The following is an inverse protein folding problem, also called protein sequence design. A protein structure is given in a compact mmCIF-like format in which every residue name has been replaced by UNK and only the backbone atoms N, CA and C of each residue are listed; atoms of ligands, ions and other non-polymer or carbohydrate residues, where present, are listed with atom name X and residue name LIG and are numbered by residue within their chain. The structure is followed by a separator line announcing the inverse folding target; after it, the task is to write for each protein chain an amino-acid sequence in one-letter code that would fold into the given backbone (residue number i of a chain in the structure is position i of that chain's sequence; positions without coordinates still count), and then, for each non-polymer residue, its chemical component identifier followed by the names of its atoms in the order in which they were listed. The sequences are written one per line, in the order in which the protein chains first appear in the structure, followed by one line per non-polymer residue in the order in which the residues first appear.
data_IF_372137199362
#
_entry.id   IF_372137199362
#
_cell.length_a   1.000
_cell.length_b   1.000
_cell.length_c   1.000
_cell.angle_alpha   90.00
_cell.angle_beta   90.00
_cell.angle_gamma   90.00
#
_symmetry.space_group_name_H-M   'P 1'
#
loop_
_entity.id
_entity.type
_entity.pdbx_description
1 polymer ?
#
# COMPACT_ATOMS: atom_id res chain seq x y z
N UNK A 1 -1.13 -11.38 -4.31
CA UNK A 1 -2.08 -11.81 -4.10
C UNK A 1 -1.43 -12.41 -2.59
N UNK A 2 -1.43 -11.65 -1.42
CA UNK A 2 -1.31 -12.34 0.10
C UNK A 2 -2.35 -13.47 0.41
N UNK A 3 -1.99 -14.79 0.07
CA UNK A 3 -2.90 -15.73 0.94
C UNK A 3 -3.13 -15.86 1.89
N UNK A 4 -2.55 -15.03 2.99
CA UNK A 4 -2.83 -15.05 4.62
C UNK A 4 -2.88 -14.19 5.12
N UNK A 5 -3.46 -14.05 6.12
CA UNK A 5 -3.98 -12.91 7.27
C UNK A 5 -3.21 -13.02 8.70
N UNK A 6 -2.00 -12.29 8.83
CA UNK A 6 -1.41 -12.46 9.96
C UNK A 6 -2.22 -11.60 11.38
N UNK A 7 -2.30 -12.06 12.32
CA UNK A 7 -2.57 -11.02 13.82
C UNK A 7 -1.50 -10.07 14.23
N UNK A 8 -0.92 -8.95 14.28
CA UNK A 8 0.18 -8.24 15.19
C UNK A 8 -0.71 -8.33 16.26
N UNK A 9 -0.17 -9.16 17.30
CA UNK A 9 -0.51 -8.76 18.59
C UNK A 9 0.61 -8.17 19.40
N UNK A 10 0.35 -7.29 20.32
CA UNK A 10 0.94 -6.78 21.42
C UNK A 10 2.41 -7.75 21.70
N UNK A 11 3.32 -7.30 21.50
CA UNK A 11 4.98 -7.95 21.75
C UNK A 11 5.30 -7.43 23.15
N UNK A 12 5.21 -6.29 23.57
CA UNK A 12 5.48 -5.97 24.89
C UNK A 12 4.56 -4.62 25.12
N UNK A 13 4.45 -4.45 26.61
CA UNK A 13 3.49 -3.55 27.12
C UNK A 13 4.38 -2.30 26.75
N UNK A 14 3.84 -1.07 26.28
CA UNK A 14 4.09 0.29 26.34
C UNK A 14 4.86 0.54 27.14
N UNK A 15 6.16 1.26 26.89
CA UNK A 15 7.22 2.07 28.26
C UNK A 15 6.99 3.24 28.16
N UNK A 16 6.92 3.98 29.07
CA UNK A 16 6.80 5.18 30.04
C UNK A 16 5.51 5.97 28.96
N UNK A 17 5.53 7.06 28.50
CA UNK A 17 4.23 7.59 28.14
C UNK A 17 3.92 7.64 26.92
N UNK A 18 4.43 6.22 26.49
CA UNK A 18 4.23 6.00 24.55
C UNK A 18 2.82 5.66 25.02
N UNK A 19 2.13 6.21 23.97
CA UNK A 19 0.72 5.48 22.73
C UNK A 19 0.32 5.33 22.07
N UNK A 20 -0.25 4.66 21.59
CA UNK A 20 -0.34 4.32 20.27
C UNK A 20 -1.09 5.70 19.31
N UNK A 21 -1.18 5.58 18.29
CA UNK A 21 -1.66 6.59 17.29
C UNK A 21 -3.17 7.15 17.40
N UNK A 22 -3.50 5.31 17.52
CA UNK A 22 -5.44 5.74 18.22
C UNK A 22 -5.54 6.43 18.96
N UNK A 23 -5.17 6.13 20.25
CA UNK A 23 -5.20 7.22 21.86
C UNK A 23 -4.79 8.22 21.66
N UNK A 24 -3.33 8.78 21.17
CA UNK A 24 -3.36 9.96 20.82
C UNK A 24 -4.19 10.72 20.00
N UNK A 25 -4.91 9.92 19.23
CA UNK A 25 -6.01 11.20 18.17
C UNK A 25 -7.22 10.95 18.95
N UNK A 26 -7.74 10.15 19.32
CA UNK A 26 -8.67 10.09 20.42
C UNK A 26 -8.99 11.01 21.54
N UNK A 27 -7.94 11.24 22.25
CA UNK A 27 -7.74 12.39 22.99
C UNK A 27 -7.32 13.48 22.58
N UNK A 28 -7.35 13.63 21.23
CA UNK A 28 -7.37 15.15 20.87
C UNK A 28 -8.60 15.30 20.40
N UNK A 29 -9.05 14.43 19.35
CA UNK A 29 -10.85 14.26 19.19
C UNK A 29 -11.87 14.53 20.67
N UNK A 30 -11.24 13.99 21.70
CA UNK A 30 -11.48 14.96 22.86
C UNK A 30 -11.74 16.32 23.14
N UNK A 31 -10.61 16.78 23.34
CA UNK A 31 -10.34 17.82 23.56
C UNK A 31 -10.60 18.90 22.31
N UNK A 32 -10.87 18.36 21.09
CA UNK A 32 -11.48 19.12 20.22
C UNK A 32 -13.04 19.33 20.61
N UNK A 33 -13.97 18.05 21.06
CA UNK A 33 -15.12 18.03 21.42
C UNK A 33 -16.07 17.12 19.83
N UNK A 34 -15.29 16.31 19.64
CA UNK A 34 -15.33 15.93 18.19
C UNK A 34 -15.02 14.00 18.69
N UNK A 35 -15.19 13.42 19.96
CA UNK A 35 -14.34 12.00 20.35
C UNK A 35 -15.34 11.17 19.76
N UNK A 36 -16.74 11.50 19.33
CA UNK A 36 -17.66 10.83 19.31
C UNK A 36 -17.63 10.15 17.85
N UNK A 37 -17.45 11.84 17.20
CA UNK A 37 -17.52 11.19 15.41
C UNK A 37 -16.18 10.44 15.34
N UNK A 38 -14.87 10.89 15.86
CA UNK A 38 -13.98 10.13 15.35
C UNK A 38 -13.73 8.53 16.31
N UNK A 39 -14.18 8.17 17.21
CA UNK A 39 -14.33 6.90 17.56
C UNK A 39 -15.34 5.80 16.89
N UNK A 40 -16.92 6.88 16.92
CA UNK A 40 -17.81 5.94 17.15
C UNK A 40 -18.26 4.99 17.98
N UNK A 41 -17.54 5.55 19.16
CA UNK A 41 -17.64 5.09 20.68
C UNK A 41 -16.86 3.67 21.08
N UNK A 42 -16.02 3.37 20.07
CA UNK A 42 -15.40 2.19 19.77
C UNK A 42 -13.71 2.46 20.20
N UNK A 43 -13.64 1.24 20.79
CA UNK A 43 -11.54 1.38 21.00
C UNK A 43 -10.56 0.97 19.95
N UNK A 44 -9.39 0.92 19.78
CA UNK A 44 -9.07 0.28 19.17
C UNK A 44 -8.91 -1.12 18.89
N UNK A 45 -9.30 -2.40 19.92
CA UNK A 45 -9.81 -3.30 19.82
C UNK A 45 -11.47 -3.70 19.26
N UNK A 46 -11.88 -2.71 19.42
CA UNK A 46 -13.53 -2.41 19.08
C UNK A 46 -13.18 -2.32 17.52
N UNK A 47 -12.99 -1.23 17.18
CA UNK A 47 -12.00 -1.07 15.70
C UNK A 47 -11.52 -2.54 14.81
N UNK A 48 -10.63 -3.07 15.44
CA UNK A 48 -10.09 -4.34 14.98
C UNK A 48 -11.65 -5.38 14.82
N UNK A 49 -12.21 -5.75 15.69
CA UNK A 49 -13.02 -6.64 15.78
C UNK A 49 -14.17 -6.13 14.45
N UNK A 50 -14.16 -5.09 14.79
CA UNK A 50 -15.58 -4.38 13.78
C UNK A 50 -14.96 -4.30 12.29
N UNK A 51 -13.89 -4.58 12.14
CA UNK A 51 -13.30 -4.07 10.33
C UNK A 51 -13.21 -6.08 10.07
N UNK A 52 -12.47 -6.82 11.08
CA UNK A 52 -12.38 -8.12 11.09
C UNK A 52 -13.63 -8.76 10.57
N UNK A 53 -14.82 -8.64 11.06
CA UNK A 53 -16.20 -8.93 10.94
C UNK A 53 -16.22 -8.49 9.68
N UNK A 54 -16.54 -7.10 8.74
CA UNK A 54 -16.59 -6.95 7.43
C UNK A 54 -15.55 -7.71 6.61
N UNK A 55 -14.42 -7.86 6.97
CA UNK A 55 -13.62 -8.97 6.43
C UNK A 55 -13.69 -10.31 6.55
N UNK A 56 -14.69 -11.14 7.43
CA UNK A 56 -15.32 -12.27 7.39
C UNK A 56 -16.56 -12.37 6.41
N UNK A 57 -17.05 -11.34 6.49
CA UNK A 57 -18.08 -11.08 5.04
C UNK A 57 -17.98 -11.72 3.39
N UNK A 58 -16.46 -11.34 3.52
CA UNK A 58 -16.03 -11.36 1.83
C UNK A 58 -14.80 -12.68 1.88
N UNK A 59 -14.60 -13.01 2.94
CA UNK A 59 -13.62 -14.40 3.05
C UNK A 59 -14.60 -15.27 4.84
N UNK A 60 -15.75 -15.86 4.41
CA UNK A 60 -16.22 -16.71 4.64
C UNK A 60 -15.93 -18.11 5.73
N UNK A 61 -14.33 -18.26 5.29
CA UNK A 61 -13.64 -19.03 5.56
C UNK A 61 -12.67 -18.80 6.86
N UNK A 62 -12.94 -17.40 7.39
CA UNK A 62 -12.11 -16.27 8.28
C UNK A 62 -12.80 -17.29 9.78
N UNK A 63 -12.21 -17.68 10.31
CA UNK A 63 -12.43 -18.16 11.95
C UNK A 63 -13.00 -16.60 12.69
N UNK A 64 -13.86 -16.87 13.80
CA UNK A 64 -13.94 -16.24 14.37
C UNK A 64 -13.10 -15.31 15.09
N UNK A 65 -12.97 -13.90 15.64
CA UNK A 65 -11.67 -12.97 15.73
C UNK A 65 -11.11 -13.19 16.65
N UNK A 66 -11.56 -14.33 18.01
CA UNK A 66 -11.00 -14.95 19.09
C UNK A 66 -9.94 -15.51 18.62
N UNK A 67 -10.57 -16.81 18.03
CA UNK A 67 -9.72 -18.06 17.27
C UNK A 67 -8.67 -17.66 16.23
N UNK A 68 -9.06 -16.62 15.38
CA UNK A 68 -7.91 -16.06 14.47
C UNK A 68 -6.59 -15.66 15.04
N UNK A 69 -7.02 -14.94 16.84
CA UNK A 69 -6.05 -13.97 17.45
C UNK A 69 -5.05 -14.91 17.89
N UNK A 70 -5.79 -16.16 18.59
CA UNK A 70 -5.28 -17.47 19.35
C UNK A 70 -4.26 -17.98 18.03
N UNK A 71 -4.82 -18.27 16.82
CA UNK A 71 -4.28 -18.82 15.74
C UNK A 71 -2.60 -18.25 15.73
N UNK A 72 -3.30 -17.36 15.25
CA UNK A 72 -1.99 -15.71 15.25
C UNK A 72 -1.89 -15.66 13.39
N UNK A 73 -2.35 -16.29 12.46
CA UNK A 73 -2.13 -16.54 11.20
C UNK A 73 -3.42 -17.41 10.38
N UNK A 74 -4.27 -16.91 9.65
CA UNK A 74 -4.66 -17.65 8.61
C UNK A 74 -4.24 -17.90 7.12
N UNK A 75 -4.26 -19.16 6.72
CA UNK A 75 -3.77 -19.11 5.16
C UNK A 75 -4.97 -19.51 4.38
N UNK A 76 -5.31 -18.82 3.57
CA UNK A 76 -6.18 -19.30 2.58
C UNK A 76 -5.68 -20.41 1.74
N UNK A 77 -6.26 -21.44 1.54
CA UNK A 77 -6.13 -22.45 0.65
C UNK A 77 -6.87 -21.85 -0.75
N UNK A 78 -6.31 -21.37 -1.54
CA UNK A 78 -6.90 -21.80 -3.04
C UNK A 78 -7.59 -23.10 -3.50
N UNK A 79 -8.42 -23.74 -3.95
CA UNK A 79 -8.97 -25.40 -4.10
C UNK A 79 -8.63 -25.11 -5.62
N UNK A 80 -8.32 -23.77 -6.40
CA UNK A 80 -8.39 -23.84 -8.16
C UNK A 80 -6.80 -24.07 -7.70
N UNK A 81 -5.53 -23.99 -7.07
CA UNK A 81 -4.28 -23.82 -7.19
C UNK A 81 -4.05 -22.13 -7.37
N UNK A 82 -2.85 -21.96 -8.17
CA UNK A 82 -2.44 -20.54 -8.39
C UNK A 82 -2.96 -19.61 -8.93
N UNK A 83 -3.46 -18.26 -8.78
CA UNK A 83 -4.15 -17.41 -9.03
C UNK A 83 -3.64 -16.67 -10.63
N UNK A 84 -3.69 -17.01 -11.82
CA UNK A 84 -3.28 -16.31 -12.86
C UNK A 84 -3.96 -15.44 -12.99
N UNK A 85 -2.95 -14.19 -12.83
CA UNK A 85 -3.88 -12.84 -13.62
C UNK A 85 -4.34 -12.83 -14.57
N UNK A 86 -5.55 -11.96 -14.91
CA UNK A 86 -6.25 -12.01 -15.90
C UNK A 86 -6.90 -13.44 -16.39
N UNK A 87 -6.66 -14.52 -16.26
CA UNK A 87 -6.90 -15.70 -16.83
C UNK A 87 -8.57 -15.74 -17.75
N UNK A 88 -9.45 -15.32 -17.12
CA UNK A 88 -10.92 -15.11 -17.76
C UNK A 88 -11.07 -14.46 -18.88
N UNK A 89 -10.08 -12.82 -18.81
CA UNK A 89 -9.74 -12.37 -19.82
C UNK A 89 -9.54 -12.55 -20.76
N UNK A 90 -7.98 -13.35 -20.80
CA UNK A 90 -7.18 -13.89 -21.51
C UNK A 90 -7.69 -15.35 -22.01
N UNK A 91 -9.04 -16.12 -21.95
CA UNK A 91 -9.86 -17.30 -22.16
C UNK A 91 -10.74 -16.66 -23.33
N UNK A 92 -11.46 -15.57 -22.64
CA UNK A 92 -13.08 -15.18 -22.99
C UNK A 92 -13.23 -13.71 -23.21
N UNK A 93 -12.25 -12.58 -23.64
CA UNK A 93 -12.24 -11.36 -23.40
C UNK A 93 -13.72 -10.66 -23.37
N UNK A 94 -14.66 -11.17 -24.17
CA UNK A 94 -15.82 -10.56 -24.24
C UNK A 94 -16.84 -11.05 -23.11
N UNK A 95 -16.58 -12.16 -22.80
CA UNK A 95 -17.36 -12.71 -21.94
C UNK A 95 -16.96 -12.16 -19.79
N UNK A 96 -15.05 -11.53 -20.66
CA UNK A 96 -14.77 -11.14 -19.40
C UNK A 96 -13.96 -9.76 -19.08
N UNK A 97 -14.68 -8.79 -19.94
CA UNK A 97 -13.62 -7.56 -19.97
C UNK A 97 -13.00 -6.71 -19.08
N UNK A 98 -11.49 -6.02 -19.60
CA UNK A 98 -11.21 -5.88 -18.18
C UNK A 98 -12.38 -4.71 -17.76
N UNK A 99 -11.75 -3.76 -16.46
CA UNK A 99 -12.33 -2.93 -16.14
C UNK A 99 -12.23 -1.08 -16.66
N UNK A 100 -11.11 -1.40 -17.83
CA UNK A 100 -10.67 0.00 -18.46
C UNK A 100 -11.81 0.22 -19.40
N UNK A 101 -12.20 1.44 -19.70
CA UNK A 101 -13.00 2.07 -20.36
C UNK A 101 -13.54 1.35 -21.83
N UNK A 102 -12.52 0.80 -22.27
CA UNK A 102 -11.95 -0.61 -23.87
C UNK A 102 -12.44 -1.51 -22.93
N UNK A 103 -12.81 -2.19 -21.96
CA UNK A 103 -12.48 -3.19 -21.80
C UNK A 103 -11.57 -4.04 -22.14
N UNK A 104 -10.71 -3.64 -22.50
CA UNK A 104 -9.38 -4.02 -23.14
C UNK A 104 -8.14 -4.16 -22.13
N UNK A 105 -7.31 -4.42 -22.85
CA UNK A 105 -5.15 -3.23 -22.21
C UNK A 105 -5.80 -2.34 -22.90
N UNK A 106 -5.65 -1.27 -22.86
CA UNK A 106 -4.74 0.26 -23.26
C UNK A 106 -3.53 0.55 -23.09
N UNK A 107 -3.02 0.74 -23.97
CA UNK A 107 -1.59 0.95 -24.48
C UNK A 107 -1.71 2.84 -23.84
N UNK A 108 -2.59 3.57 -24.86
CA UNK A 108 -2.71 5.05 -24.56
C UNK A 108 -3.69 5.27 -23.40
N UNK A 109 -3.21 6.00 -22.61
CA UNK A 109 -3.86 6.29 -20.93
C UNK A 109 -4.71 7.74 -21.41
N UNK A 110 -6.38 7.56 -21.45
CA UNK A 110 -6.90 8.83 -21.50
C UNK A 110 -6.91 9.33 -20.16
N UNK A 111 -6.97 8.90 -19.21
CA UNK A 111 -6.69 9.55 -17.75
C UNK A 111 -5.07 10.14 -17.45
N UNK A 112 -4.24 9.67 -18.47
CA UNK A 112 -3.13 10.66 -18.43
C UNK A 112 -3.15 12.00 -19.79
N UNK A 113 -3.92 11.45 -20.28
CA UNK A 113 -3.76 13.09 -21.35
C UNK A 113 -4.98 13.86 -20.76
N UNK A 114 -6.14 13.32 -19.64
CA UNK A 114 -6.68 14.36 -19.09
C UNK A 114 -5.67 15.24 -18.34
N UNK A 115 -5.01 14.44 -17.33
CA UNK A 115 -3.98 14.94 -16.74
C UNK A 115 -3.31 15.61 -17.16
N UNK A 116 -2.65 15.68 -18.18
CA UNK A 116 -1.57 16.27 -18.76
C UNK A 116 -2.35 17.71 -20.07
N UNK A 117 -3.25 17.69 -19.84
CA UNK A 117 -4.37 19.03 -20.35
C UNK A 117 -5.10 19.58 -19.46
N UNK A 118 -5.13 19.27 -17.85
CA UNK A 118 -5.43 19.89 -17.19
C UNK A 118 -5.02 20.57 -16.47
N UNK A 119 -3.48 19.67 -15.73
CA UNK A 119 -2.13 20.31 -14.42
C UNK A 119 -1.88 20.70 -15.17
N UNK A 120 -1.38 21.98 -14.20
CA UNK A 120 -0.17 22.84 -14.76
C UNK A 120 1.01 22.19 -13.98
N UNK A 121 1.81 22.20 -14.76
CA UNK A 121 3.01 21.16 -14.66
C UNK A 121 4.43 22.41 -14.47
N UNK A 122 5.31 22.00 -13.90
CA UNK A 122 6.77 22.42 -13.71
C UNK A 122 7.02 22.92 -15.13
N UNK A 123 8.09 23.29 -15.77
CA UNK A 123 8.78 23.88 -16.98
C UNK A 123 9.40 22.36 -16.94
N UNK A 124 9.79 21.69 -18.37
CA UNK A 124 10.42 20.73 -18.70
C UNK A 124 9.26 19.49 -18.19
N UNK A 125 8.32 19.45 -17.25
CA UNK A 125 7.87 17.86 -17.06
C UNK A 125 7.00 17.63 -18.47
N UNK A 126 6.80 16.79 -18.43
CA UNK A 126 6.18 16.10 -19.45
C UNK A 126 5.45 15.02 -18.55
N UNK A 127 3.53 14.83 -18.87
CA UNK A 127 2.86 13.79 -19.01
C UNK A 127 2.85 13.14 -20.18
N UNK A 128 2.78 11.76 -20.68
CA UNK A 128 2.18 11.24 -22.25
C UNK A 128 1.82 9.90 -21.55
N UNK A 129 0.45 10.31 -22.26
CA UNK A 129 -0.44 8.90 -22.44
C UNK A 129 0.21 7.85 -22.80
N UNK A 130 1.18 7.56 -23.70
CA UNK A 130 1.79 6.46 -23.55
C UNK A 130 2.85 5.95 -23.08
N UNK A 131 3.51 4.95 -23.02
CA UNK A 131 4.45 4.46 -21.81
C UNK A 131 5.60 4.37 -22.63
N UNK A 132 5.91 5.83 -23.08
CA UNK A 132 7.42 5.94 -23.50
C UNK A 132 8.42 6.36 -22.38
N UNK A 133 9.31 6.67 -23.02
CA UNK A 133 10.73 6.81 -21.38
C UNK A 133 10.56 8.27 -22.15
N UNK A 134 10.54 8.80 -20.86
CA UNK A 134 10.71 10.45 -20.88
C UNK A 134 11.84 10.74 -19.96
N UNK A 135 13.11 11.73 -20.20
CA UNK A 135 14.45 12.08 -19.65
C UNK A 135 13.77 12.36 -18.57
N UNK A 136 14.26 12.05 -17.49
CA UNK A 136 14.43 12.98 -16.11
C UNK A 136 15.44 13.86 -16.01
N UNK A 137 15.07 14.85 -15.42
CA UNK A 137 16.45 15.84 -14.51
C UNK A 137 17.53 15.45 -14.36
N UNK A 138 18.54 15.78 -14.36
CA UNK A 138 19.81 15.43 -14.43
C UNK A 138 20.25 13.98 -15.10
N UNK A 139 19.45 13.19 -15.85
CA UNK A 139 20.07 12.35 -16.91
C UNK A 139 21.27 12.31 -17.36
N UNK A 140 21.71 11.02 -18.43
CA UNK A 140 22.93 10.92 -18.84
C UNK A 140 22.98 11.92 -20.31
N UNK A 141 22.17 12.77 -20.61
CA UNK A 141 22.00 12.92 -21.80
C UNK A 141 21.81 14.70 -21.52
N UNK A 142 21.85 15.01 -20.08
CA UNK A 142 21.62 16.40 -19.60
C UNK A 142 23.22 17.14 -20.11
N UNK A 143 23.18 18.55 -20.63
CA UNK A 143 24.45 19.26 -21.18
C UNK A 143 25.04 19.27 -20.02
N UNK A 144 24.57 19.18 -18.26
CA UNK A 144 25.12 19.54 -17.30
C UNK A 144 26.25 18.03 -16.91
N UNK A 145 26.30 16.94 -18.12
CA UNK A 145 27.17 15.69 -17.68
C UNK A 145 28.75 16.09 -18.48
N UNK A 146 28.81 17.03 -19.10
CA UNK A 146 30.07 17.75 -19.53
C UNK A 146 30.94 17.66 -18.32
N UNK A 147 30.32 18.65 -17.71
CA UNK A 147 30.91 19.31 -16.59
C UNK A 147 30.86 18.18 -15.32
N UNK A 148 29.84 17.40 -15.09
CA UNK A 148 29.24 16.71 -14.06
C UNK A 148 29.05 15.15 -13.98
N UNK A 149 30.22 14.50 -15.37
CA UNK A 149 30.01 12.97 -15.89
C UNK A 149 29.46 12.28 -14.63
N UNK A 150 29.96 12.41 -13.40
CA UNK A 150 29.02 10.88 -12.49
C UNK A 150 27.72 11.33 -11.98
N UNK A 151 27.29 9.92 -12.32
CA UNK A 151 25.73 10.19 -11.76
C UNK A 151 25.17 9.58 -10.41
N UNK A 152 24.86 10.15 -9.50
CA UNK A 152 24.62 9.52 -7.91
C UNK A 152 23.05 8.91 -8.25
N UNK A 153 23.42 7.55 -7.90
CA UNK A 153 22.52 6.81 -8.00
C UNK A 153 22.44 6.48 -5.95
N UNK A 154 21.13 6.51 -5.68
CA UNK A 154 20.30 6.49 -4.18
C UNK A 154 19.51 5.16 -4.07
N UNK A 155 19.91 4.11 -3.20
CA UNK A 155 19.26 2.74 -3.28
C UNK A 155 18.87 2.67 -2.08
N UNK A 156 17.84 2.20 -1.98
CA UNK A 156 17.40 1.40 -0.41
C UNK A 156 17.84 0.49 0.42
N UNK A 157 18.67 0.79 1.18
CA UNK A 157 19.35 -0.22 2.21
C UNK A 157 18.56 -1.77 2.77
N UNK A 158 18.40 -2.81 2.28
CA UNK A 158 18.18 -3.62 2.58
C UNK A 158 17.70 -4.09 3.83
N UNK A 159 18.58 -3.58 5.07
CA UNK A 159 18.13 -4.14 6.11
C UNK A 159 17.72 -3.00 6.92
N UNK A 160 17.16 -1.57 6.61
CA UNK A 160 16.35 -0.14 7.04
C UNK A 160 15.06 -0.45 6.15
N UNK A 161 14.34 0.78 6.79
CA UNK A 161 13.49 1.25 6.29
C UNK A 161 13.10 2.77 6.88
N UNK A 162 13.98 3.52 5.60
CA UNK A 162 14.32 5.06 5.68
C UNK A 162 15.41 5.27 6.72
N UNK A 163 15.70 5.75 7.70
CA UNK A 163 16.54 6.29 8.30
C UNK A 163 16.45 4.78 9.98
N UNK A 164 15.29 4.06 9.95
CA UNK A 164 15.05 3.34 11.23
C UNK A 164 15.86 2.02 10.92
N UNK A 165 15.38 1.38 12.25
CA UNK A 165 16.47 -0.03 11.92
C UNK A 165 17.79 0.11 11.85
N UNK A 166 18.62 0.96 11.84
CA UNK A 166 19.91 1.42 12.10
C UNK A 166 20.99 0.82 12.98
N UNK A 167 20.16 1.06 14.32
CA UNK A 167 20.68 0.46 15.93
C UNK A 167 20.26 -0.62 16.01
N UNK A 168 20.02 -1.90 15.33
CA UNK A 168 19.45 -3.21 15.55
C UNK A 168 20.55 -4.16 15.12
N UNK A 169 21.15 -4.56 16.06
CA UNK A 169 22.72 -5.77 15.52
C UNK A 169 22.11 -6.78 14.96
N UNK A 170 21.01 -7.50 15.11
CA UNK A 170 21.14 -8.38 14.40
C UNK A 170 20.51 -8.05 12.91
N UNK A 171 20.10 -6.95 12.26
CA UNK A 171 19.96 -6.42 10.84
C UNK A 171 21.38 -5.69 10.15
N UNK A 172 21.98 -5.62 10.91
CA UNK A 172 23.57 -4.99 10.96
C UNK A 172 24.30 -6.14 10.10
N UNK A 173 23.93 -7.22 10.76
CA UNK A 173 24.87 -8.25 9.81
C UNK A 173 24.48 -9.30 8.88
N UNK A 174 23.18 -8.57 8.64
CA UNK A 174 22.29 -9.01 7.31
C UNK A 174 22.70 -8.12 5.85
#
# INVERSE_FOLDING_TARGET
NMSYVIFADQAIKPRFECKTIYEMTSELAKRLGVEEQFTEGRTQEGWMRYLYEQSRKAIPDLPDFDTFRQQGIYKQRDPQGHHVAYKAFREDPQANPLTTPSGKIEIYSQDLAKIAATWELPEGDVIDPLPIYTPGFENYNDPLTEKYPLQLTGFHYKSRVHSTYGNVDVLKAA
#
